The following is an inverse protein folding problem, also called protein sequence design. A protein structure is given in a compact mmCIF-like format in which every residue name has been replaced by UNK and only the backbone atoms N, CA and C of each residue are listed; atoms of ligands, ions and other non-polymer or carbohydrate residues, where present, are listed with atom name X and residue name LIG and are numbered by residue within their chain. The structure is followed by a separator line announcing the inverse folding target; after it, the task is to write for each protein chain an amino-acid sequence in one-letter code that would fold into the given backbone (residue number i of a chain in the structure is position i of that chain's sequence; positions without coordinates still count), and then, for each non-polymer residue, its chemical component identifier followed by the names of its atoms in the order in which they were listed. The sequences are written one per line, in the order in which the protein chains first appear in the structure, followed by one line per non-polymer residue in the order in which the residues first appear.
data_IF_083972574108
#
_entry.id   IF_083972574108
#
_cell.length_a   1.000
_cell.length_b   1.000
_cell.length_c   1.000
_cell.angle_alpha   90.00
_cell.angle_beta   90.00
_cell.angle_gamma   90.00
#
_symmetry.space_group_name_H-M   'P 1'
#
loop_
_entity.id
_entity.type
_entity.pdbx_description
1 polymer ?
#
# COMPACT_ATOMS: atom_id res chain seq x y z
N UNK A 1 -62.82 -29.77 -32.33
CA UNK A 1 -64.35 -29.32 -32.34
C UNK A 1 -64.33 -28.68 -30.46
N UNK A 2 -65.56 -27.37 -30.54
CA UNK A 2 -65.60 -26.09 -29.97
C UNK A 2 -65.97 -25.53 -28.84
N UNK A 3 -65.61 -25.04 -27.96
CA UNK A 3 -66.29 -23.79 -27.65
C UNK A 3 -67.71 -23.84 -26.74
N UNK A 4 -68.13 -23.14 -26.28
CA UNK A 4 -68.23 -21.73 -25.75
C UNK A 4 -68.03 -20.35 -24.16
N UNK A 5 -67.98 -19.21 -24.48
CA UNK A 5 -68.02 -18.27 -23.66
C UNK A 5 -69.65 -17.62 -24.12
N UNK A 6 -70.25 -17.07 -23.43
CA UNK A 6 -70.07 -16.02 -21.61
C UNK A 6 -71.40 -15.91 -21.29
N UNK A 7 -72.03 -14.98 -20.96
CA UNK A 7 -71.99 -13.82 -21.08
C UNK A 7 -72.02 -12.38 -19.65
N UNK A 8 -71.53 -11.26 -20.04
CA UNK A 8 -71.67 -9.74 -19.31
C UNK A 8 -72.80 -9.93 -18.83
N UNK A 9 -73.03 -9.19 -17.40
CA UNK A 9 -74.08 -8.16 -17.58
C UNK A 9 -73.91 -6.56 -17.00
N UNK A 10 -74.31 -5.60 -17.14
CA UNK A 10 -74.16 -4.28 -16.49
C UNK A 10 -75.37 -3.77 -15.40
N UNK A 11 -74.68 -2.82 -14.57
CA UNK A 11 -75.19 -1.90 -14.30
C UNK A 11 -75.81 -1.78 -12.20
N UNK A 12 -74.91 -1.01 -11.81
CA UNK A 12 -76.08 0.08 -10.97
C UNK A 12 -74.93 1.18 -10.62
N UNK A 13 -74.98 2.24 -10.64
CA UNK A 13 -74.69 3.80 -10.13
C UNK A 13 -75.18 3.83 -8.78
N UNK A 14 -74.60 4.86 -8.00
CA UNK A 14 -74.84 5.35 -6.68
C UNK A 14 -74.00 5.01 -5.65
N UNK A 15 -73.38 6.39 -5.46
CA UNK A 15 -73.22 7.91 -4.57
C UNK A 15 -71.74 8.32 -4.21
N UNK A 16 -71.92 9.44 -4.59
CA UNK A 16 -70.55 10.63 -3.83
C UNK A 16 -71.40 10.54 -2.29
N UNK A 17 -70.14 9.84 -1.16
CA UNK A 17 -69.89 11.07 -0.45
C UNK A 17 -68.34 11.17 0.06
N UNK A 18 -68.11 12.76 -0.25
CA UNK A 18 -66.76 13.06 0.33
C UNK A 18 -66.68 13.13 1.60
N UNK A 19 -66.09 12.29 1.74
CA UNK A 19 -64.91 12.67 3.32
C UNK A 19 -63.48 13.14 3.27
N UNK A 20 -63.48 14.48 4.16
CA UNK A 20 -62.30 14.74 4.24
C UNK A 20 -61.51 13.64 5.43
N UNK A 21 -60.44 13.17 4.75
CA UNK A 21 -59.49 12.30 5.57
C UNK A 21 -58.07 13.52 5.64
N UNK A 22 -58.32 13.53 6.62
CA UNK A 22 -56.80 14.13 7.42
C UNK A 22 -55.36 13.55 6.77
N UNK A 23 -54.88 14.47 5.83
CA UNK A 23 -53.23 13.42 5.42
C UNK A 23 -52.75 13.39 7.00
N UNK A 24 -52.75 12.27 7.48
CA UNK A 24 -51.00 12.21 8.51
C UNK A 24 -50.13 11.88 7.37
N UNK A 25 -49.23 13.34 7.27
CA UNK A 25 -48.06 13.15 6.77
C UNK A 25 -47.54 12.11 7.84
N UNK A 26 -46.94 10.68 7.82
CA UNK A 26 -45.74 9.73 8.25
C UNK A 26 -44.68 10.59 7.86
N UNK A 27 -43.82 11.78 8.82
CA UNK A 27 -42.29 11.68 8.82
C UNK A 27 -41.82 10.37 9.51
N UNK A 28 -41.01 9.72 8.35
CA UNK A 28 -40.24 8.89 8.21
C UNK A 28 -39.20 9.04 9.39
N UNK A 29 -38.65 8.98 10.31
CA UNK A 29 -37.69 8.99 10.89
C UNK A 29 -36.33 9.33 9.93
N UNK A 30 -35.30 10.14 9.04
CA UNK A 30 -34.60 10.36 8.36
C UNK A 30 -33.58 9.78 9.19
N UNK A 31 -33.02 8.33 8.66
CA UNK A 31 -31.86 7.73 9.74
C UNK A 31 -30.87 8.70 9.64
N UNK A 32 -30.77 8.96 11.14
CA UNK A 32 -29.65 9.61 11.60
C UNK A 32 -28.53 8.53 11.23
N UNK A 33 -27.86 7.82 10.25
CA UNK A 33 -26.55 7.64 10.41
C UNK A 33 -26.24 7.77 11.20
N UNK A 34 -26.00 6.43 12.45
CA UNK A 34 -24.72 6.65 13.68
C UNK A 34 -23.52 6.91 13.56
N UNK A 35 -23.15 7.82 13.33
CA UNK A 35 -21.54 8.37 13.60
C UNK A 35 -20.96 7.22 14.42
N UNK A 36 -20.48 6.20 14.23
CA UNK A 36 -20.11 5.29 14.89
C UNK A 36 -18.97 6.23 15.58
N UNK A 37 -19.27 6.56 17.22
CA UNK A 37 -18.52 7.31 18.30
C UNK A 37 -17.67 6.29 18.94
N UNK A 38 -16.21 7.00 18.92
CA UNK A 38 -14.94 6.54 19.31
C UNK A 38 -15.04 6.33 20.57
N UNK A 39 -14.98 4.41 20.86
CA UNK A 39 -14.89 3.80 22.14
C UNK A 39 -14.03 4.56 23.09
N UNK A 40 -14.82 3.92 24.10
CA UNK A 40 -14.21 4.81 25.32
C UNK A 40 -12.53 4.15 25.83
N UNK A 41 -11.66 4.82 26.26
CA UNK A 41 -10.74 4.27 26.63
C UNK A 41 -10.70 3.10 27.41
N UNK A 42 -9.51 2.24 27.68
CA UNK A 42 -9.34 0.69 28.53
C UNK A 42 -9.65 1.22 30.03
N UNK A 43 -10.47 0.74 30.99
CA UNK A 43 -10.38 0.84 32.23
C UNK A 43 -8.79 -0.07 32.84
N UNK A 44 -8.56 -0.61 32.34
CA UNK A 44 -7.48 -1.62 31.97
C UNK A 44 -6.34 -1.54 31.53
N UNK A 45 -5.11 -1.56 31.45
CA UNK A 45 -3.86 -1.87 30.36
C UNK A 45 -4.16 -2.71 29.40
N UNK A 46 -4.20 -2.77 28.20
CA UNK A 46 -4.61 -3.73 27.17
C UNK A 46 -3.39 -4.37 26.54
N UNK A 47 -3.04 -5.57 25.84
CA UNK A 47 -2.29 -6.20 24.97
C UNK A 47 -2.64 -5.35 23.50
N UNK A 48 -2.11 -5.08 22.65
CA UNK A 48 -2.08 -4.78 21.51
C UNK A 48 -1.19 -5.92 20.66
N UNK A 49 -1.73 -6.25 19.67
CA UNK A 49 -0.97 -7.26 18.79
C UNK A 49 -1.03 -6.66 17.35
N UNK A 50 0.33 -6.69 17.21
CA UNK A 50 0.27 -5.36 15.22
C UNK A 50 1.09 -6.53 14.90
N UNK A 51 0.40 -6.82 13.73
CA UNK A 51 0.97 -7.02 12.49
C UNK A 51 1.74 -6.71 11.88
N UNK A 52 3.12 -6.67 11.10
CA UNK A 52 3.59 -6.14 9.77
C UNK A 52 4.03 -6.64 8.95
N UNK A 53 3.55 -6.45 7.91
CA UNK A 53 3.65 -6.97 6.50
C UNK A 53 4.33 -6.20 5.31
N UNK A 54 4.55 -5.13 5.55
CA UNK A 54 5.41 -4.23 5.12
C UNK A 54 7.00 -3.97 5.29
N UNK A 55 7.28 -4.16 6.41
CA UNK A 55 8.49 -4.16 7.09
C UNK A 55 8.31 -2.63 7.85
N UNK A 56 7.28 -2.55 7.64
CA UNK A 56 7.03 -0.48 8.39
C UNK A 56 7.30 -0.41 10.34
N UNK A 57 8.09 -1.87 10.47
CA UNK A 57 8.18 -1.44 11.97
C UNK A 57 9.51 -0.80 11.97
N UNK A 58 10.38 -1.21 10.70
CA UNK A 58 11.69 -0.67 10.67
C UNK A 58 11.54 1.01 10.92
N UNK A 59 10.33 1.38 10.27
CA UNK A 59 10.18 3.26 10.79
C UNK A 59 9.47 3.38 11.77
N UNK A 60 8.66 2.91 12.27
CA UNK A 60 7.68 3.20 13.38
C UNK A 60 7.51 2.43 14.79
N UNK A 61 8.18 1.17 14.90
CA UNK A 61 8.71 0.47 16.41
C UNK A 61 9.25 1.45 17.39
N UNK A 62 10.41 2.36 17.77
CA UNK A 62 10.77 3.11 18.41
C UNK A 62 9.41 3.90 18.95
N UNK A 63 8.88 4.38 18.04
CA UNK A 63 7.80 6.08 18.10
C UNK A 63 6.61 5.23 18.74
N UNK A 64 6.29 3.61 18.41
CA UNK A 64 5.38 2.68 19.23
C UNK A 64 5.57 2.95 20.39
N UNK A 65 6.98 2.26 21.08
CA UNK A 65 7.38 1.93 22.18
C UNK A 65 7.55 3.09 23.24
N UNK A 66 7.90 4.47 22.20
CA UNK A 66 7.68 5.84 23.08
C UNK A 66 6.22 6.03 23.15
N UNK A 67 5.50 5.78 22.20
CA UNK A 67 3.80 5.83 23.18
C UNK A 67 3.49 5.00 24.32
N UNK A 68 3.76 3.58 23.81
CA UNK A 68 3.63 2.50 25.16
C UNK A 68 4.07 2.92 26.40
N UNK A 69 5.40 3.77 26.37
CA UNK A 69 6.18 4.12 27.57
C UNK A 69 5.30 5.53 28.11
N UNK A 70 4.52 6.11 27.16
CA UNK A 70 3.93 7.63 28.12
C UNK A 70 2.27 7.10 28.28
N UNK A 71 2.50 6.16 28.02
CA UNK A 71 0.64 5.69 28.07
C UNK A 71 0.05 4.10 28.83
N UNK A 72 1.17 3.87 29.58
CA UNK A 72 0.78 2.49 30.80
C UNK A 72 -0.53 2.28 31.12
N UNK A 73 -1.15 3.37 31.28
CA UNK A 73 -2.37 3.52 31.71
C UNK A 73 -3.37 2.40 31.04
N UNK A 74 -3.10 2.81 30.01
CA UNK A 74 -3.73 2.01 28.39
C UNK A 74 -3.28 1.16 27.48
N UNK A 75 -1.79 0.95 27.78
CA UNK A 75 -1.42 -0.37 27.09
C UNK A 75 -0.23 -0.83 27.93
N UNK A 76 -0.18 -2.06 28.43
CA UNK A 76 0.99 -2.74 29.05
C UNK A 76 2.19 -3.58 28.25
N UNK A 77 1.36 -3.94 26.89
CA UNK A 77 2.47 -4.21 26.09
C UNK A 77 2.22 -4.40 24.53
N UNK A 78 2.73 -4.08 23.53
CA UNK A 78 2.49 -4.21 22.36
C UNK A 78 3.22 -5.53 22.01
N UNK A 79 2.64 -6.35 21.07
CA UNK A 79 3.80 -7.54 20.18
C UNK A 79 3.49 -7.76 19.07
N UNK A 80 4.68 -7.93 18.65
CA UNK A 80 4.98 -7.23 16.95
C UNK A 80 5.40 -8.58 16.58
N UNK A 81 4.48 -8.85 15.55
CA UNK A 81 4.60 -9.70 14.24
C UNK A 81 5.00 -9.73 12.98
N UNK A 82 6.02 -9.85 12.32
CA UNK A 82 5.93 -9.57 10.91
C UNK A 82 6.14 -11.43 9.61
N UNK A 83 5.58 -10.85 9.23
CA UNK A 83 4.76 -12.25 7.85
C UNK A 83 4.65 -11.45 6.68
N UNK A 84 4.73 -12.57 5.67
CA UNK A 84 4.79 -11.64 3.91
C UNK A 84 2.81 -11.25 3.71
N UNK A 85 2.53 -10.04 3.51
CA UNK A 85 1.69 -9.52 2.91
C UNK A 85 0.72 -10.83 2.36
N UNK A 86 0.83 -11.69 1.07
CA UNK A 86 0.49 -12.50 0.36
C UNK A 86 -0.28 -13.74 1.85
N UNK A 87 0.21 -13.87 2.74
CA UNK A 87 -0.20 -14.98 3.55
C UNK A 87 -1.54 -14.15 4.48
N UNK A 88 -1.28 -13.40 4.44
CA UNK A 88 -2.47 -12.39 5.91
C UNK A 88 -3.99 -12.75 5.50
N UNK A 89 -4.76 -12.32 4.21
CA UNK A 89 -6.03 -12.19 4.11
C UNK A 89 -6.06 -13.77 4.75
N UNK A 90 -5.53 -14.72 4.14
CA UNK A 90 -6.08 -16.23 4.25
C UNK A 90 -6.20 -16.51 5.95
N UNK A 91 -5.15 -16.11 6.62
CA UNK A 91 -5.67 -16.08 7.82
C UNK A 91 -6.15 -15.21 9.00
N UNK A 92 -6.22 -14.09 8.09
CA UNK A 92 -7.79 -12.95 8.76
C UNK A 92 -8.95 -13.75 8.47
N UNK A 93 -9.14 -14.66 8.04
CA UNK A 93 -10.62 -14.91 7.14
C UNK A 93 -10.84 -16.12 7.94
N UNK A 94 -9.63 -16.92 7.99
CA UNK A 94 -9.88 -18.50 8.69
C UNK A 94 -10.59 -17.84 10.42
N UNK A 95 -9.38 -16.69 11.03
CA UNK A 95 -9.43 -16.18 12.27
C UNK A 95 -10.69 -15.65 12.11
N UNK A 96 -11.27 -14.87 11.23
CA UNK A 96 -12.45 -14.27 11.50
C UNK A 96 -13.57 -15.42 11.36
N UNK A 97 -13.89 -16.27 10.29
CA UNK A 97 -14.74 -16.97 10.47
C UNK A 97 -14.60 -18.34 11.85
N UNK A 98 -13.55 -17.98 13.06
CA UNK A 98 -13.73 -19.03 14.12
C UNK A 98 -13.61 -17.54 15.15
N UNK A 99 -14.68 -16.61 14.66
CA UNK A 99 -14.83 -15.80 15.50
C UNK A 99 -13.34 -15.16 16.61
N UNK A 100 -12.58 -15.35 16.10
CA UNK A 100 -11.40 -14.46 16.90
C UNK A 100 -10.85 -13.61 16.21
N UNK A 101 -10.01 -12.50 17.19
CA UNK A 101 -9.60 -11.67 17.02
C UNK A 101 -8.00 -11.47 17.84
N UNK A 102 -7.22 -12.40 16.99
CA UNK A 102 -5.88 -12.09 17.56
C UNK A 102 -4.74 -11.02 17.23
N UNK A 103 -5.17 -10.34 15.97
CA UNK A 103 -4.54 -9.47 15.40
C UNK A 103 -5.68 -8.02 15.91
N UNK A 104 -4.63 -6.91 16.20
CA UNK A 104 -5.11 -5.51 16.67
C UNK A 104 -5.12 -4.51 16.01
N UNK A 105 -3.98 -4.55 14.95
CA UNK A 105 -3.20 -3.82 14.29
C UNK A 105 -2.43 -4.12 13.25
N UNK A 106 -2.47 -4.01 11.83
CA UNK A 106 -1.50 -4.16 10.58
C UNK A 106 -1.07 -2.86 10.01
N UNK A 107 0.13 -2.92 10.28
CA UNK A 107 1.29 -1.91 9.29
C UNK A 107 1.53 -2.89 8.04
N UNK A 108 0.54 -1.73 6.66
CA UNK A 108 0.62 -2.36 5.32
C UNK A 108 1.21 -1.73 4.90
N UNK A 109 1.68 -1.89 2.80
CA UNK A 109 1.82 -1.28 1.98
C UNK A 109 0.67 -1.63 1.34
N UNK A 110 0.32 -1.03 0.09
CA UNK A 110 -0.83 -0.99 -1.01
C UNK A 110 -1.64 -2.57 -1.61
N UNK A 111 -0.38 -3.21 -0.96
CA UNK A 111 -0.78 -4.60 -1.68
C UNK A 111 -1.26 -5.69 -0.30
N UNK A 112 -1.73 -5.43 0.85
CA UNK A 112 -2.34 -5.83 1.55
C UNK A 112 -3.66 -5.38 1.64
N UNK A 113 -3.42 -3.96 1.63
CA UNK A 113 -4.42 -2.48 1.85
C UNK A 113 -5.37 -3.04 0.93
N UNK A 114 -4.96 -3.33 -0.11
CA UNK A 114 -5.78 -3.93 -1.49
C UNK A 114 -6.70 -4.59 -1.54
N UNK A 115 -5.76 -5.76 -0.98
CA UNK A 115 -6.40 -7.25 -0.91
C UNK A 115 -7.74 -7.31 0.27
N UNK A 116 -7.07 -7.04 1.70
CA UNK A 116 -7.98 -6.46 2.95
C UNK A 116 -9.23 -5.80 2.81
N UNK A 117 -9.08 -4.83 1.89
CA UNK A 117 -10.18 -3.88 1.14
C UNK A 117 -11.16 -4.80 0.61
N UNK A 118 -10.56 -5.46 -0.76
CA UNK A 118 -11.32 -6.34 -2.03
C UNK A 118 -12.22 -7.73 -1.02
N UNK A 119 -11.37 -7.88 0.07
CA UNK A 119 -11.90 -8.90 1.11
C UNK A 119 -12.96 -8.59 2.10
N UNK A 120 -13.06 -7.78 2.14
CA UNK A 120 -13.69 -6.95 2.90
C UNK A 120 -13.46 -7.27 5.30
N UNK A 121 -11.93 -7.36 5.17
CA UNK A 121 -11.47 -7.89 6.38
C UNK A 121 -11.20 -6.88 7.24
N UNK A 122 -11.22 -5.53 6.88
CA UNK A 122 -10.77 -4.19 7.63
C UNK A 122 -12.11 -3.52 8.02
N UNK A 123 -11.93 -3.10 8.72
CA UNK A 123 -12.89 -1.80 9.71
C UNK A 123 -13.04 -0.50 9.02
N UNK A 124 -14.12 -0.34 8.45
CA UNK A 124 -14.08 1.35 8.40
C UNK A 124 -13.67 2.31 9.11
N UNK A 125 -13.17 3.22 9.07
CA UNK A 125 -12.11 3.96 10.03
C UNK A 125 -12.97 5.50 9.50
N UNK A 126 -13.20 5.91 8.73
CA UNK A 126 -13.98 7.02 7.77
C UNK A 126 -14.98 6.90 7.23
N UNK A 127 -16.26 7.56 7.59
CA UNK A 127 -16.17 8.78 8.41
C UNK A 127 -16.09 8.60 9.97
N UNK A 128 -16.60 7.48 10.24
CA UNK A 128 -17.30 6.78 12.05
C UNK A 128 -15.77 7.67 13.31
N UNK A 129 -14.62 7.34 12.80
CA UNK A 129 -13.94 8.04 13.51
C UNK A 129 -12.70 9.31 13.26
N UNK A 130 -13.48 9.79 11.97
CA UNK A 130 -12.89 11.08 11.53
C UNK A 130 -12.34 12.03 12.88
N UNK A 131 -13.36 12.22 14.14
CA UNK A 131 -12.74 13.02 15.25
C UNK A 131 -11.53 12.59 15.60
N UNK A 132 -10.76 11.45 15.76
CA UNK A 132 -9.51 11.04 16.08
C UNK A 132 -8.51 11.65 15.19
N UNK A 133 -9.10 12.24 13.47
CA UNK A 133 -7.94 13.00 12.69
C UNK A 133 -8.16 13.97 11.92
N UNK A 134 -8.45 15.06 12.86
CA UNK A 134 -8.59 16.08 12.67
C UNK A 134 -8.09 16.57 11.53
N UNK A 135 -8.22 17.04 10.06
CA UNK A 135 -7.54 18.13 8.85
C UNK A 135 -6.66 17.03 8.71
N UNK A 136 -6.89 15.40 8.66
CA UNK A 136 -6.02 14.89 8.19
C UNK A 136 -5.30 15.21 6.72
N UNK A 137 -6.73 15.10 5.77
CA UNK A 137 -5.96 15.31 4.02
C UNK A 137 -4.94 16.40 4.09
N UNK A 138 -5.22 17.69 4.86
CA UNK A 138 -4.63 18.79 5.12
C UNK A 138 -3.21 18.48 5.85
N UNK A 139 -3.00 18.17 6.91
CA UNK A 139 -1.90 17.46 7.45
C UNK A 139 -0.83 17.02 5.98
N UNK A 140 -1.57 16.06 5.38
CA UNK A 140 -0.20 15.65 4.67
C UNK A 140 0.47 16.47 3.73
N UNK A 141 1.66 15.51 3.35
CA UNK A 141 2.53 15.79 1.92
C UNK A 141 1.28 15.99 0.79
N UNK A 142 1.05 16.70 -0.35
CA UNK A 142 -0.12 16.80 -1.36
C UNK A 142 0.22 15.52 -2.10
N UNK A 143 1.49 14.70 -2.34
CA UNK A 143 1.66 13.57 -2.83
C UNK A 143 1.02 12.37 -1.74
N UNK A 144 1.23 12.39 -0.98
CA UNK A 144 0.88 11.62 0.75
C UNK A 144 -0.55 11.46 0.46
N UNK A 145 -1.56 12.68 0.27
CA UNK A 145 -2.56 13.17 0.72
C UNK A 145 -3.49 12.57 -0.63
N UNK A 146 -2.79 12.15 -1.82
CA UNK A 146 -3.31 11.45 -2.95
C UNK A 146 -3.13 9.84 -2.50
N UNK A 147 -2.42 9.26 -2.30
CA UNK A 147 -2.14 7.73 -1.49
C UNK A 147 -3.44 7.76 -0.30
N UNK A 148 -3.23 8.63 0.40
CA UNK A 148 -4.41 8.64 1.65
C UNK A 148 -6.01 8.03 0.88
N UNK A 149 -5.67 8.53 -0.45
CA UNK A 149 -6.99 8.34 -0.99
C UNK A 149 -7.58 6.82 -1.18
N UNK A 150 -6.35 6.51 -1.56
CA UNK A 150 -6.12 4.71 -2.07
C UNK A 150 -6.75 3.70 -0.86
N UNK A 151 -6.78 4.18 0.37
CA UNK A 151 -7.33 3.97 1.62
C UNK A 151 -8.64 3.33 1.51
N UNK A 152 -9.43 4.05 0.41
CA UNK A 152 -10.67 4.17 0.65
C UNK A 152 -11.94 3.97 2.37
N UNK A 153 -11.20 5.03 2.91
CA UNK A 153 -11.73 4.92 4.31
C UNK A 153 -11.23 4.00 5.29
N UNK A 154 -10.37 2.80 4.76
CA UNK A 154 -9.75 1.75 5.79
C UNK A 154 -8.74 1.68 5.90
N UNK A 155 -7.74 2.80 5.86
CA UNK A 155 -6.83 2.90 6.98
C UNK A 155 -6.31 4.19 6.75
N UNK A 156 -5.29 4.52 7.63
CA UNK A 156 -4.26 5.92 7.68
C UNK A 156 -3.09 5.54 7.38
N UNK A 157 -2.77 6.75 6.10
CA UNK A 157 -1.68 6.05 5.97
C UNK A 157 -0.25 7.17 6.62
N UNK A 158 0.87 6.25 7.41
CA UNK A 158 1.73 6.69 8.38
C UNK A 158 3.00 6.99 7.50
N UNK A 159 2.75 6.33 6.34
CA UNK A 159 4.56 6.53 5.50
C UNK A 159 4.46 6.83 4.35
N UNK A 160 5.55 7.55 4.00
CA UNK A 160 5.36 7.97 2.20
C UNK A 160 6.47 8.02 1.08
N UNK A 161 6.52 7.68 0.24
CA UNK A 161 7.44 7.60 -0.55
C UNK A 161 7.35 7.80 -2.38
N UNK A 162 7.72 8.37 -3.06
CA UNK A 162 7.86 8.55 -4.25
C UNK A 162 8.60 7.32 -5.09
N UNK A 163 8.80 6.44 -4.36
CA UNK A 163 9.02 4.96 -4.68
C UNK A 163 10.10 5.20 -5.90
N UNK A 164 9.67 4.44 -7.17
CA UNK A 164 10.22 3.98 -8.68
C UNK A 164 9.36 4.45 -9.70
N UNK A 165 9.55 3.88 -10.54
CA UNK A 165 10.85 2.65 -10.95
C UNK A 165 12.36 3.06 -11.13
N UNK A 166 13.13 2.92 -10.31
CA UNK A 166 14.65 2.91 -11.13
C UNK A 166 15.13 2.03 -11.15
N UNK A 167 16.37 2.17 -11.71
CA UNK A 167 17.53 0.51 -12.20
C UNK A 167 18.25 0.65 -10.92
N UNK A 168 18.84 -0.27 -10.27
CA UNK A 168 19.90 -0.29 -9.36
C UNK A 168 21.18 -1.03 -10.08
N UNK A 169 22.35 -0.71 -10.34
CA UNK A 169 23.21 -1.27 -10.95
C UNK A 169 24.67 -1.43 -10.12
N UNK A 170 25.60 -2.71 -10.79
CA UNK A 170 26.80 -2.98 -10.48
C UNK A 170 27.72 -2.34 -11.36
N UNK A 171 28.22 -0.34 -10.86
CA UNK A 171 29.08 -0.17 -12.15
C UNK A 171 30.44 -0.37 -12.98
N UNK A 172 30.28 -1.46 -12.11
CA UNK A 172 32.00 -1.94 -12.36
C UNK A 172 31.61 -3.28 -13.80
N UNK A 173 29.92 -3.60 -13.62
CA UNK A 173 29.69 -4.68 -14.78
C UNK A 173 28.56 -3.99 -15.16
N UNK A 174 28.17 -2.84 -15.23
CA UNK A 174 27.10 -2.45 -16.23
C UNK A 174 27.59 -0.81 -16.27
N UNK A 175 28.47 -1.32 -17.81
CA UNK A 175 29.10 0.19 -18.13
C UNK A 175 28.21 0.92 -19.33
N UNK A 176 26.86 0.23 -20.09
CA UNK A 176 26.03 0.74 -20.52
C UNK A 176 25.10 0.70 -20.41
N UNK A 177 24.07 1.53 -19.31
CA UNK A 177 23.23 1.65 -18.36
C UNK A 177 21.85 1.32 -19.31
N UNK A 178 21.06 1.01 -19.72
CA UNK A 178 19.54 0.84 -19.74
C UNK A 178 18.80 1.87 -19.52
N UNK A 179 17.89 3.16 -20.64
CA UNK A 179 17.30 4.31 -19.81
C UNK A 179 15.65 3.93 -20.71
N UNK A 180 15.66 3.20 -21.30
CA UNK A 180 14.52 2.65 -21.99
C UNK A 180 14.02 1.30 -21.75
N UNK A 181 12.71 0.44 -21.71
CA UNK A 181 12.54 -0.57 -21.33
C UNK A 181 13.17 -1.67 -22.80
N UNK A 182 12.98 -1.13 -23.67
CA UNK A 182 14.04 -2.05 -25.11
C UNK A 182 15.06 -2.13 -24.74
N UNK A 183 16.30 -0.88 -24.46
CA UNK A 183 17.67 -1.24 -24.02
C UNK A 183 17.89 -1.86 -23.01
N UNK A 184 16.68 -2.23 -21.63
CA UNK A 184 16.88 -2.97 -21.08
C UNK A 184 16.47 -4.60 -20.96
N UNK A 185 15.52 -4.85 -22.10
CA UNK A 185 15.08 -5.83 -23.03
C UNK A 185 16.96 -6.55 -23.77
N UNK A 186 17.01 -5.36 -24.54
CA UNK A 186 18.64 -5.88 -25.20
C UNK A 186 19.74 -6.50 -24.18
N UNK A 187 19.35 -5.64 -23.25
CA UNK A 187 20.67 -5.80 -22.08
C UNK A 187 20.16 -7.39 -21.61
N UNK A 188 19.81 -7.59 -21.10
CA UNK A 188 18.89 -9.02 -20.24
C UNK A 188 19.29 -10.01 -21.16
N UNK A 189 19.11 -9.44 -22.73
CA UNK A 189 19.47 -10.68 -23.59
C UNK A 189 21.03 -10.72 -23.56
N UNK A 190 21.21 -9.93 -23.88
CA UNK A 190 23.20 -10.11 -24.01
C UNK A 190 23.54 -10.50 -22.70
N UNK A 191 22.85 -10.17 -21.60
CA UNK A 191 23.26 -11.04 -19.67
C UNK A 191 22.18 -11.57 -19.41
N UNK A 192 22.00 -12.58 -19.75
CA UNK A 192 20.65 -13.60 -19.12
C UNK A 192 21.25 -14.14 -17.98
N UNK A 193 20.09 -13.80 -17.27
CA UNK A 193 20.15 -13.81 -15.85
C UNK A 193 20.83 -13.46 -14.92
N UNK A 194 21.67 -12.04 -15.20
CA UNK A 194 22.40 -10.80 -14.67
C UNK A 194 21.21 -9.91 -14.52
N UNK A 195 20.27 -10.00 -14.67
CA UNK A 195 18.97 -9.01 -13.91
C UNK A 195 17.65 -10.16 -13.72
N UNK A 196 17.30 -9.69 -12.67
CA UNK A 196 16.33 -9.75 -11.15
C UNK A 196 15.24 -8.77 -10.89
N UNK A 197 13.94 -9.54 -10.32
CA UNK A 197 13.31 -8.67 -9.52
C UNK A 197 12.35 -9.75 -8.43
N UNK A 198 12.45 -9.09 -7.94
CA UNK A 198 11.15 -9.87 -6.99
C UNK A 198 9.86 -9.79 -7.00
N UNK A 199 8.29 -10.71 -6.91
CA UNK A 199 7.37 -10.86 -7.43
C UNK A 199 6.37 -9.43 -6.73
N UNK A 200 5.64 -8.97 -7.33
CA UNK A 200 4.99 -7.57 -6.97
C UNK A 200 4.22 -7.57 -6.05
N UNK A 201 3.21 -8.87 -5.77
CA UNK A 201 2.62 -8.72 -4.53
C UNK A 201 3.11 -8.75 -3.12
N UNK A 202 4.50 -8.86 -3.13
CA UNK A 202 5.57 -9.02 -2.34
C UNK A 202 6.94 -8.18 -2.17
N UNK A 203 7.09 -7.18 -2.98
CA UNK A 203 8.46 -6.56 -3.33
C UNK A 203 7.44 -5.01 -3.60
N UNK A 204 8.13 -4.15 -3.24
CA UNK A 204 7.66 -2.35 -3.51
C UNK A 204 8.48 -2.24 -5.19
N UNK A 205 10.17 -2.21 -5.00
CA UNK A 205 10.84 -2.46 -6.07
C UNK A 205 9.66 -3.43 -7.17
N UNK A 206 9.59 -4.67 -6.89
CA UNK A 206 9.12 -5.23 -7.94
C UNK A 206 7.52 -5.08 -8.77
N UNK A 207 6.71 -4.19 -7.62
CA UNK A 207 5.36 -3.96 -7.74
C UNK A 207 5.48 -2.38 -8.53
N UNK A 208 6.26 -1.48 -8.04
CA UNK A 208 6.64 0.03 -8.57
C UNK A 208 6.91 -0.39 -10.01
N UNK A 209 8.19 -0.95 -10.37
CA UNK A 209 8.57 -1.56 -11.87
C UNK A 209 7.57 -1.96 -12.58
N UNK A 210 6.49 -2.93 -12.41
CA UNK A 210 5.44 -3.82 -12.66
C UNK A 210 4.46 -2.48 -13.04
N UNK A 211 4.03 -1.22 -12.51
CA UNK A 211 3.21 -0.56 -12.12
C UNK A 211 3.54 1.22 -13.10
N UNK A 212 5.21 1.09 -13.06
CA UNK A 212 5.58 2.05 -14.29
C UNK A 212 6.03 1.48 -15.23
N UNK A 213 6.06 0.09 -16.14
CA UNK A 213 5.99 0.08 -17.77
C UNK A 213 4.73 0.40 -18.01
N UNK A 214 3.40 0.20 -17.78
CA UNK A 214 2.39 1.02 -18.83
C UNK A 214 2.92 2.00 -19.26
N UNK A 215 3.27 3.32 -18.65
CA UNK A 215 3.63 4.79 -18.66
C UNK A 215 4.58 4.66 -19.90
N UNK A 216 6.14 3.84 -19.58
CA UNK A 216 7.07 3.32 -20.13
C UNK A 216 7.01 3.02 -21.73
N UNK A 217 5.93 2.12 -21.97
CA UNK A 217 5.93 1.25 -23.11
C UNK A 217 4.59 2.22 -23.78
N UNK A 218 3.72 3.13 -23.16
CA UNK A 218 3.01 3.59 -24.04
C UNK A 218 1.49 2.82 -23.48
N UNK A 219 1.13 2.07 -23.20
CA UNK A 219 0.05 1.21 -22.89
C UNK A 219 -1.39 2.67 -22.90
N UNK A 220 -2.81 1.82 -23.47
CA UNK A 220 -3.53 2.13 -23.72
C UNK A 220 -3.79 2.67 -22.59
N UNK A 221 -4.12 2.73 -21.23
CA UNK A 221 -4.77 2.77 -19.97
C UNK A 221 -3.73 2.15 -19.36
N UNK A 222 -2.62 2.91 -18.19
CA UNK A 222 -2.15 2.50 -17.23
C UNK A 222 -2.58 2.25 -16.09
N UNK A 223 -3.97 2.53 -15.60
CA UNK A 223 -4.57 2.30 -14.58
C UNK A 223 -5.97 0.79 -14.50
N UNK A 224 -5.84 0.58 -16.15
CA UNK A 224 -6.48 -0.84 -16.17
C UNK A 224 -5.62 -1.93 -16.86
N UNK A 225 -4.77 -2.59 -15.41
CA UNK A 225 -4.20 -3.98 -16.19
C UNK A 225 -4.78 -5.14 -16.99
N UNK A 226 -5.98 -4.82 -17.17
CA UNK A 226 -7.27 -6.02 -17.66
C UNK A 226 -7.01 -5.57 -19.16
N UNK A 227 -7.28 -4.32 -19.43
CA UNK A 227 -7.23 -4.26 -20.69
C UNK A 227 -6.91 -3.13 -21.20
N UNK A 228 -5.75 -2.56 -20.54
CA UNK A 228 -4.76 -1.25 -20.92
C UNK A 228 -3.54 -1.71 -21.02
N UNK A 229 -2.99 -2.58 -20.66
CA UNK A 229 -1.53 -3.42 -20.52
C UNK A 229 -1.47 -4.27 -21.51
N UNK A 230 -1.61 -4.38 -22.68
CA UNK A 230 -1.07 -5.47 -23.92
C UNK A 230 0.41 -5.46 -24.10
N UNK A 231 0.92 -3.88 -24.01
CA UNK A 231 2.58 -4.21 -24.53
C UNK A 231 3.03 -4.34 -22.84
N UNK A 232 2.97 -4.16 -21.67
CA UNK A 232 3.88 -4.69 -20.38
C UNK A 232 3.66 -6.05 -20.57
N UNK A 233 2.24 -6.57 -20.28
CA UNK A 233 2.50 -8.07 -20.57
C UNK A 233 3.09 -8.61 -21.59
N UNK A 234 3.04 -8.24 -22.51
CA UNK A 234 4.14 -8.34 -23.60
C UNK A 234 5.38 -8.51 -23.58
N UNK A 235 6.17 -7.51 -23.00
CA UNK A 235 7.15 -7.26 -22.81
C UNK A 235 7.57 -7.98 -21.63
N UNK A 236 6.71 -8.07 -20.62
CA UNK A 236 7.52 -8.88 -19.56
C UNK A 236 7.61 -10.31 -19.73
N UNK A 237 6.50 -11.07 -20.22
CA UNK A 237 6.63 -12.04 -20.91
C UNK A 237 7.83 -12.44 -21.78
N UNK A 238 8.61 -11.51 -22.17
CA UNK A 238 9.59 -11.47 -23.04
C UNK A 238 11.13 -11.56 -22.71
N UNK A 239 10.66 -10.06 -21.23
CA UNK A 239 11.80 -10.35 -20.31
C UNK A 239 12.05 -11.45 -19.84
N UNK A 240 10.83 -12.16 -19.13
CA UNK A 240 10.94 -13.68 -18.28
C UNK A 240 11.95 -14.36 -19.18
N UNK A 241 12.33 -14.54 -20.34
CA UNK A 241 12.81 -15.70 -21.00
C UNK A 241 14.34 -15.60 -20.48
N UNK A 242 14.79 -14.09 -19.79
CA UNK A 242 16.61 -13.67 -19.77
C UNK A 242 16.51 -13.67 -18.01
N UNK A 243 15.42 -14.09 -17.58
CA UNK A 243 15.08 -13.76 -15.78
C UNK A 243 15.08 -15.17 -15.76
N UNK A 244 15.87 -16.14 -13.93
CA UNK A 244 16.22 -17.34 -14.19
C UNK A 244 14.51 -17.54 -13.28
N UNK A 245 14.36 -17.01 -12.31
CA UNK A 245 13.26 -16.86 -11.84
C UNK A 245 13.08 -15.46 -10.73
N UNK A 246 11.87 -15.71 -10.17
CA UNK A 246 11.34 -14.32 -9.57
C UNK A 246 11.49 -14.92 -7.61
N UNK A 247 11.63 -14.02 -7.02
CA UNK A 247 12.43 -13.89 -5.16
C UNK A 247 10.89 -13.82 -4.94
N UNK A 248 10.13 -14.31 -3.95
CA UNK A 248 9.32 -13.92 -3.06
C UNK A 248 9.59 -12.70 -2.49
N UNK A 249 10.50 -11.98 -2.39
CA UNK A 249 10.61 -10.48 -1.69
C UNK A 249 12.04 -10.02 -1.76
N UNK A 250 11.90 -8.35 -1.76
CA UNK A 250 13.00 -7.59 -2.21
C UNK A 250 14.81 -8.17 -1.45
N UNK A 251 14.40 -8.55 -0.11
CA UNK A 251 15.45 -8.73 0.69
C UNK A 251 16.65 -9.47 -0.08
N UNK A 252 15.68 -10.77 -0.56
CA UNK A 252 16.27 -11.55 -1.08
C UNK A 252 16.89 -11.25 -2.80
N UNK A 253 16.18 -10.24 -3.08
CA UNK A 253 16.98 -9.72 -4.91
C UNK A 253 18.80 -8.86 -4.37
N UNK A 254 18.18 -7.75 -3.28
CA UNK A 254 19.41 -6.95 -2.58
C UNK A 254 20.62 -8.32 -2.46
N UNK A 255 20.17 -9.31 -1.71
CA UNK A 255 21.34 -9.86 -1.36
C UNK A 255 21.71 -10.79 -2.31
N UNK A 256 21.66 -11.22 -3.36
CA UNK A 256 22.09 -11.60 -4.82
C UNK A 256 22.22 -10.86 -5.60
N UNK A 257 21.80 -9.50 -5.49
CA UNK A 257 22.51 -8.14 -6.39
C UNK A 257 24.15 -7.58 -5.67
N UNK A 258 24.09 -7.90 -4.09
CA UNK A 258 25.27 -7.85 -3.58
C UNK A 258 26.14 -8.28 -3.13
N UNK A 259 25.70 -9.59 -3.31
CA UNK A 259 26.93 -10.87 -3.45
C UNK A 259 27.18 -11.00 -5.03
N UNK A 260 27.05 -10.40 -5.88
CA UNK A 260 27.07 -10.07 -7.90
C UNK A 260 26.73 -11.32 -7.97
N UNK A 261 26.04 -12.10 -7.89
CA UNK A 261 25.04 -13.01 -8.41
C UNK A 261 24.22 -12.37 -9.33
N UNK A 262 23.86 -10.91 -9.34
CA UNK A 262 23.20 -10.13 -10.24
C UNK A 262 23.62 -9.14 -10.48
N UNK A 263 23.78 -8.24 -11.41
CA UNK A 263 24.66 -6.78 -12.00
C UNK A 263 23.16 -6.07 -11.48
N UNK A 264 21.62 -6.34 -12.03
CA UNK A 264 20.86 -5.14 -12.19
C UNK A 264 20.02 -5.50 -11.72
N UNK A 265 19.22 -4.71 -10.75
CA UNK A 265 17.34 -4.74 -10.78
C UNK A 265 16.68 -3.54 -10.67
N UNK A 266 15.69 -3.76 -10.57
CA UNK A 266 14.55 -2.33 -10.60
C UNK A 266 14.50 -2.11 -8.79
N UNK A 267 14.36 -1.11 -8.37
CA UNK A 267 14.39 -0.68 -7.15
C UNK A 267 13.23 0.62 -6.66
N UNK A 268 13.64 1.41 -5.78
CA UNK A 268 13.08 2.83 -5.64
C UNK A 268 13.92 3.17 -4.51
N UNK A 269 13.49 4.45 -4.28
CA UNK A 269 14.65 5.66 -3.17
C UNK A 269 14.90 4.74 -1.90
N UNK A 270 14.24 3.99 -1.64
CA UNK A 270 14.43 3.70 -0.02
C UNK A 270 15.06 2.72 0.10
N UNK A 271 14.52 1.11 -0.86
CA UNK A 271 16.02 -0.07 -1.47
C UNK A 271 17.03 0.19 -2.02
N UNK A 272 17.59 1.60 -2.84
CA UNK A 272 18.68 1.83 -2.82
C UNK A 272 19.20 2.01 -1.59
N UNK A 273 18.95 3.16 -1.18
CA UNK A 273 19.08 3.77 0.43
C UNK A 273 19.74 2.70 1.61
N UNK A 274 18.75 2.18 1.81
CA UNK A 274 18.47 1.23 3.36
C UNK A 274 19.75 -0.29 3.01
N UNK A 275 19.84 -0.64 1.85
CA UNK A 275 20.49 -1.69 1.87
C UNK A 275 22.16 -1.61 1.45
N UNK A 276 22.30 -0.05 1.39
CA UNK A 276 24.01 0.29 1.22
C UNK A 276 24.04 0.68 2.26
N UNK A 277 23.21 0.98 3.54
CA UNK A 277 22.73 1.76 4.96
C UNK A 277 23.90 0.27 5.45
N UNK A 278 22.82 -0.45 5.37
CA UNK A 278 23.13 -1.70 6.10
C UNK A 278 24.45 -2.52 5.83
N UNK A 279 24.87 -2.43 4.60
CA UNK A 279 25.77 -3.17 3.95
C UNK A 279 25.49 -4.33 3.14
N UNK A 280 24.20 -4.49 3.17
CA UNK A 280 24.19 -5.46 2.29
C UNK A 280 24.63 -5.71 0.39
N UNK A 281 24.54 -4.48 0.24
CA UNK A 281 24.93 -3.69 -1.12
C UNK A 281 25.76 -2.98 -0.94
N UNK A 282 27.12 -3.43 -2.01
CA UNK A 282 27.94 -1.95 -1.82
C UNK A 282 27.32 -0.51 -2.02
N UNK A 283 28.71 -0.26 -1.13
CA UNK A 283 27.60 1.84 -0.96
C UNK A 283 28.06 2.35 -3.14
N UNK A 284 29.87 1.56 -3.96
CA UNK A 284 29.44 2.35 -5.13
C UNK A 284 28.61 1.73 -6.17
N UNK A 285 27.40 1.09 -5.75
CA UNK A 285 26.33 0.61 -6.48
C UNK A 285 25.65 2.05 -7.08
N UNK A 286 24.94 2.12 -7.87
CA UNK A 286 24.25 3.03 -8.70
C UNK A 286 23.15 3.02 -8.95
N UNK A 287 22.30 3.92 -8.91
CA UNK A 287 21.27 4.07 -9.59
C UNK A 287 20.99 4.60 -10.88
N UNK A 288 19.84 4.77 -11.96
CA UNK A 288 19.45 5.30 -13.22
C UNK A 288 18.16 5.25 -13.35
N UNK A 289 17.60 6.45 -13.61
CA UNK A 289 15.75 6.71 -14.24
C UNK A 289 16.08 6.35 -15.26
N UNK A 290 14.80 5.47 -15.69
CA UNK A 290 14.02 5.04 -17.30
C UNK A 290 13.85 7.07 -17.46
N UNK A 291 14.33 6.97 -18.72
CA UNK A 291 13.57 8.26 -19.92
C UNK A 291 11.80 8.30 -19.95
N UNK A 292 12.08 9.66 -19.67
CA UNK A 292 10.40 10.19 -19.65
C UNK A 292 9.42 8.84 -18.31
N UNK A 293 10.29 7.99 -17.33
CA UNK A 293 9.47 7.94 -16.61
C UNK A 293 8.55 8.76 -15.52
N UNK A 294 7.48 7.73 -14.73
CA UNK A 294 6.62 8.20 -14.33
C UNK A 294 6.88 7.84 -12.93
N UNK A 295 7.33 8.67 -11.77
CA UNK A 295 7.47 8.01 -10.22
C UNK A 295 6.12 7.72 -9.72
N UNK A 296 5.88 6.15 -9.55
CA UNK A 296 4.81 5.46 -8.92
C UNK A 296 4.68 5.38 -7.57
N UNK A 297 3.62 6.22 -6.64
CA UNK A 297 4.36 6.76 -5.35
C UNK A 297 3.67 5.27 -4.69
N UNK A 298 4.07 5.50 -3.21
CA UNK A 298 4.14 4.29 -2.26
C UNK A 298 3.45 4.87 -1.13
N UNK A 299 3.19 3.77 -0.05
CA UNK A 299 2.53 4.36 0.95
C UNK A 299 2.77 3.18 1.90
N UNK A 300 3.24 3.67 3.05
CA UNK A 300 2.44 2.24 3.82
C UNK A 300 1.30 2.76 4.77
N UNK A 301 0.86 2.00 5.65
CA UNK A 301 -0.89 1.99 6.12
C UNK A 301 -0.84 1.38 7.09
N UNK A 302 -1.31 1.94 8.03
CA UNK A 302 -2.80 1.42 9.59
C UNK A 302 -3.83 1.13 9.56
N UNK A 303 -4.21 0.14 9.94
CA UNK A 303 -5.54 -0.57 9.46
C UNK A 303 -5.85 -0.88 11.00
N UNK A 304 -6.87 -1.43 10.59
CA UNK A 304 -7.83 -2.57 11.74
C UNK A 304 -8.62 -3.77 11.33
N UNK A 305 -7.94 -4.96 11.54
CA UNK A 305 -9.02 -5.67 11.16
C UNK A 305 -10.75 -5.89 11.64
N UNK A 306 -11.44 -6.60 11.06
CA UNK A 306 -12.96 -6.61 11.53
C UNK A 306 -12.66 -7.47 12.66
N UNK A 307 -13.62 -7.24 13.86
CA UNK A 307 -13.93 -8.07 15.26
C UNK A 307 -13.22 -7.63 15.83
N UNK A 308 -11.73 -6.20 16.03
CA UNK A 308 -11.34 -6.18 17.11
C UNK A 308 -12.11 -5.32 18.60
N UNK A 309 -11.81 -5.69 19.26
CA UNK A 309 -12.73 -5.19 20.69
C UNK A 309 -12.76 -3.81 20.53
N UNK A 310 -13.78 -2.81 21.36
CA UNK A 310 -13.88 -1.11 20.99
C UNK A 310 -12.96 -0.99 22.07
N UNK A 311 -12.58 -1.56 23.25
CA UNK A 311 -11.37 -0.58 23.84
C UNK A 311 -10.34 -0.88 23.45
N UNK A 312 -9.76 -1.97 22.38
CA UNK A 312 -8.48 -2.02 21.38
C UNK A 312 -8.60 -1.02 20.64
N UNK A 313 -9.70 -0.92 19.76
CA UNK A 313 -9.84 0.06 19.07
C UNK A 313 -9.70 1.37 19.21
N UNK A 314 -10.40 1.97 20.81
CA UNK A 314 -9.93 3.39 20.74
C UNK A 314 -8.33 3.26 20.97
N UNK A 315 -7.39 2.38 21.97
CA UNK A 315 -5.92 2.77 21.50
C UNK A 315 -5.06 2.56 20.59
N UNK A 316 -5.57 1.71 19.81
CA UNK A 316 -5.18 1.47 17.84
C UNK A 316 -5.14 3.16 17.44
N UNK A 317 -6.73 3.53 17.55
CA UNK A 317 -6.98 4.45 17.15
C UNK A 317 -6.23 5.88 17.58
N UNK A 318 -5.86 6.00 18.91
CA UNK A 318 -4.81 7.24 19.58
C UNK A 318 -3.63 6.53 19.21
N UNK A 319 -3.17 5.51 19.20
CA UNK A 319 -1.65 5.75 18.53
C UNK A 319 -1.31 5.80 17.48
N UNK A 320 -2.68 5.53 15.85
CA UNK A 320 -2.40 6.34 14.69
C UNK A 320 -2.44 7.54 15.09
N UNK A 321 -3.35 7.87 15.75
CA UNK A 321 -3.34 9.89 15.78
C UNK A 321 -1.69 10.11 16.08
N UNK A 322 -0.98 9.57 17.39
CA UNK A 322 0.28 9.98 18.04
C UNK A 322 1.17 9.63 16.58
N UNK A 323 1.19 8.65 16.47
CA UNK A 323 2.18 8.36 14.57
C UNK A 323 2.08 9.69 13.71
N UNK A 324 0.73 10.27 13.26
CA UNK A 324 0.86 11.55 12.48
C UNK A 324 1.39 12.61 13.27
N UNK A 325 2.03 12.64 14.41
CA UNK A 325 2.83 13.79 14.96
C UNK A 325 3.60 14.13 13.89
N UNK A 326 4.20 15.40 14.14
CA UNK A 326 5.58 15.55 13.70
C UNK A 326 6.83 15.25 14.17
N UNK A 327 6.96 14.73 15.67
CA UNK A 327 7.79 14.28 16.41
C UNK A 327 7.73 12.73 16.02
N UNK A 328 6.64 11.71 15.88
CA UNK A 328 6.44 10.48 15.87
C UNK A 328 6.65 9.76 14.09
N UNK A 329 6.42 11.06 13.13
CA UNK A 329 6.46 10.83 11.80
C UNK A 329 8.09 11.01 11.58
N UNK A 330 8.95 11.54 12.61
CA UNK A 330 10.42 11.81 12.21
C UNK A 330 11.38 10.76 12.42
N UNK A 331 11.13 9.66 13.12
CA UNK A 331 11.29 8.54 13.10
C UNK A 331 11.39 7.60 11.83
N UNK A 332 10.54 7.99 10.65
CA UNK A 332 10.16 7.17 9.29
C UNK A 332 11.08 7.70 8.63
N UNK A 333 12.41 8.26 8.77
CA UNK A 333 13.10 8.75 7.97
C UNK A 333 14.37 7.24 8.32
N UNK A 334 14.31 6.60 9.57
CA UNK A 334 14.72 5.29 9.62
C UNK A 334 16.72 5.67 9.01
N UNK A 335 17.02 4.48 8.40
CA UNK A 335 17.81 4.34 7.82
C UNK A 335 17.87 4.64 6.14
N UNK A 336 17.10 5.31 5.91
CA UNK A 336 16.28 5.02 4.44
C UNK A 336 15.48 4.02 3.62
N UNK A 337 15.44 3.22 4.78
CA UNK A 337 14.54 2.20 4.46
C UNK A 337 13.12 2.33 3.45
N UNK A 338 12.36 3.55 3.45
CA UNK A 338 10.92 3.81 3.30
C UNK A 338 11.43 5.70 2.77
N UNK A 339 12.47 6.35 1.79
CA UNK A 339 13.10 7.45 1.98
C UNK A 339 12.17 7.94 0.88
N UNK A 340 11.47 9.24 1.38
CA UNK A 340 12.11 10.21 2.39
C UNK A 340 11.43 9.51 3.59
N UNK A 341 10.22 9.03 4.01
CA UNK A 341 9.46 8.59 5.33
C UNK A 341 8.06 9.62 5.45
N UNK A 342 8.63 10.32 5.42
CA UNK A 342 7.44 11.09 6.52
C UNK A 342 6.13 11.67 5.17
N UNK A 343 4.89 11.27 5.61
CA UNK A 343 3.99 11.19 5.57
C UNK A 343 3.35 12.83 5.35
N UNK A 344 3.57 13.43 6.12
CA UNK A 344 2.90 15.24 7.52
C UNK A 344 3.58 16.00 6.68
N UNK A 345 3.36 17.16 6.49
CA UNK A 345 3.92 18.35 6.40
C UNK A 345 4.94 18.83 7.54
N UNK A 346 5.84 19.79 7.37
CA UNK A 346 6.58 20.16 8.12
C UNK A 346 7.70 19.18 9.02
N UNK A 347 7.88 17.94 9.00
CA UNK A 347 8.61 17.13 9.20
C UNK A 347 10.26 16.92 8.34
N UNK A 348 11.03 17.56 8.90
CA UNK A 348 12.38 17.55 8.38
C UNK A 348 13.68 16.79 8.89
N UNK A 349 14.31 16.12 8.17
CA UNK A 349 15.64 15.08 8.49
C UNK A 349 16.19 15.82 10.23
N UNK A 350 16.39 16.96 10.07
CA UNK A 350 16.93 17.37 11.42
C UNK A 350 16.32 16.74 12.40
N UNK A 351 14.97 16.91 12.75
CA UNK A 351 14.33 16.55 13.29
C UNK A 351 14.21 14.83 13.71
N UNK A 352 14.76 13.93 13.28
CA UNK A 352 15.10 12.45 12.53
C UNK A 352 16.11 12.39 14.15
N UNK A 353 16.29 10.97 14.82
CA UNK A 353 17.22 10.46 15.19
C UNK A 353 18.88 10.83 14.71
N UNK A 354 19.52 10.83 15.56
CA UNK A 354 21.11 10.97 14.77
C UNK A 354 21.64 9.95 13.97
N UNK A 355 21.40 8.95 14.09
CA UNK A 355 21.38 7.45 12.93
C UNK A 355 21.00 7.63 11.77
N UNK A 356 19.39 8.23 12.26
CA UNK A 356 19.13 8.81 10.37
C UNK A 356 19.46 9.54 9.93
N UNK A 357 20.05 10.61 10.54
CA UNK A 357 20.54 11.81 9.91
C UNK A 357 21.68 11.53 9.18
N UNK A 358 22.38 10.81 9.56
CA UNK A 358 23.57 10.28 9.30
C UNK A 358 23.62 9.43 8.46
N UNK A 359 22.74 8.52 8.48
CA UNK A 359 22.41 7.40 7.01
C UNK A 359 22.29 8.15 5.94
N UNK A 360 21.58 8.91 5.77
CA UNK A 360 20.66 9.84 5.13
C UNK A 360 22.04 10.80 4.28
N UNK A 361 22.62 11.09 5.09
CA UNK A 361 23.89 12.06 4.50
C UNK A 361 24.88 11.07 4.01
N UNK A 362 25.08 10.48 4.40
CA UNK A 362 26.52 9.52 3.96
C UNK A 362 25.69 8.57 2.71
N UNK A 363 24.55 8.44 2.64
CA UNK A 363 24.02 7.11 1.63
C UNK A 363 23.03 8.27 0.88
N UNK A 364 22.11 8.76 1.08
CA UNK A 364 21.71 9.28 -0.15
C UNK A 364 21.89 10.23 -0.91
N UNK A 365 21.22 10.29 -2.03
CA UNK A 365 21.98 10.68 -3.72
C UNK A 365 21.05 12.11 -4.03
N UNK A 366 21.87 12.87 -3.72
CA UNK A 366 21.34 14.42 -4.17
C UNK A 366 20.76 14.27 -5.71
N UNK A 367 20.78 13.15 -6.29
CA UNK A 367 20.34 13.07 -7.74
C UNK A 367 18.43 13.26 -7.38
N UNK A 368 18.41 12.95 -6.17
CA UNK A 368 16.48 12.07 -6.02
C UNK A 368 15.97 13.86 -6.13
N UNK A 369 16.39 14.90 -5.65
CA UNK A 369 16.04 15.91 -6.14
C UNK A 369 15.65 16.50 -6.71
N UNK A 370 16.59 16.27 -8.22
CA UNK A 370 16.39 16.82 -9.64
C UNK A 370 15.42 15.62 -10.19
N UNK A 371 15.56 15.01 -9.91
CA UNK A 371 14.43 13.59 -10.71
C UNK A 371 12.92 13.74 -10.42
N UNK A 372 13.11 14.05 -8.79
CA UNK A 372 11.53 14.41 -8.38
C UNK A 372 11.16 15.39 -8.90
N UNK A 373 11.73 16.74 -9.36
CA UNK A 373 10.96 17.49 -9.79
C UNK A 373 10.71 17.47 -11.67
N UNK A 374 11.58 16.90 -12.04
CA UNK A 374 11.51 16.35 -13.69
C UNK A 374 10.73 15.93 -13.75
N UNK A 375 10.34 14.65 -13.30
CA UNK A 375 9.57 13.29 -13.95
C UNK A 375 8.12 13.50 -13.08
N UNK A 376 6.80 13.44 -14.15
CA UNK A 376 5.64 13.26 -13.48
C UNK A 376 5.50 12.19 -12.01
N UNK A 377 4.58 12.12 -11.34
CA UNK A 377 3.94 11.62 -10.41
C UNK A 377 2.69 10.81 -10.45
N UNK A 378 2.29 9.97 -10.17
CA UNK A 378 1.10 9.28 -9.67
C UNK A 378 1.03 8.19 -8.80
N UNK A 379 -0.07 7.91 -8.77
CA UNK A 379 -0.52 6.82 -7.26
C UNK A 379 0.04 5.64 -8.22
N UNK A 380 -0.06 4.35 -6.51
CA UNK A 380 -0.46 3.55 -6.93
C UNK A 380 -1.58 2.81 -7.68
N UNK A 381 -1.72 1.62 -8.22
CA UNK A 381 -2.99 1.17 -8.66
C UNK A 381 -4.37 1.28 -7.48
N UNK A 382 -5.42 1.65 -8.21
CA UNK A 382 -6.69 1.49 -6.42
C UNK A 382 -6.63 -0.35 -6.87
N UNK A 383 -7.23 -0.80 -5.43
CA UNK A 383 -7.08 -2.08 -4.90
C UNK A 383 -7.29 -2.91 -5.70
N UNK A 384 -8.94 -2.58 -6.51
CA UNK A 384 -9.06 -3.78 -7.39
C UNK A 384 -8.39 -3.73 -8.32
N UNK A 385 -7.93 -2.86 -8.99
CA UNK A 385 -7.15 -2.80 -10.05
C UNK A 385 -5.28 -3.48 -9.96
N UNK A 386 -5.16 -2.90 -8.52
CA UNK A 386 -3.86 -3.95 -7.76
C UNK A 386 -3.69 -5.57 -7.95
N UNK A 387 -4.70 -5.63 -7.02
CA UNK A 387 -5.17 -7.33 -7.02
C UNK A 387 -5.30 -8.08 -8.84
N UNK A 388 -6.15 -7.26 -9.37
CA UNK A 388 -5.89 -7.68 -10.63
C UNK A 388 -4.41 -7.81 -11.65
N UNK A 389 -3.93 -6.72 -11.16
CA UNK A 389 -2.62 -6.84 -11.76
C UNK A 389 -1.63 -8.09 -11.56
N UNK A 390 -1.36 -8.13 -9.97
CA UNK A 390 -1.06 -9.09 -9.99
C UNK A 390 -1.12 -10.35 -9.64
N UNK A 391 -2.31 -10.48 -10.23
CA UNK A 391 -2.96 -11.88 -10.30
C UNK A 391 -2.76 -12.03 -11.53
N UNK A 392 -2.61 -11.35 -12.87
CA UNK A 392 -2.70 -11.54 -14.22
C UNK A 392 -0.67 -11.55 -14.43
N UNK A 393 0.17 -11.15 -13.43
CA UNK A 393 1.61 -10.98 -13.07
C UNK A 393 1.89 -12.51 -12.76
N UNK A 394 0.73 -13.37 -11.91
CA UNK A 394 1.38 -14.55 -11.34
C UNK A 394 1.13 -15.37 -12.47
N UNK A 395 -0.08 -15.43 -13.54
CA UNK A 395 -0.46 -16.16 -14.50
C UNK A 395 0.27 -16.45 -15.60
N UNK A 396 0.95 -15.20 -15.75
CA UNK A 396 1.23 -15.01 -16.68
C UNK A 396 2.89 -14.47 -17.23
N UNK A 397 3.48 -14.65 -16.13
CA UNK A 397 4.74 -14.07 -16.09
C UNK A 397 5.23 -15.00 -14.88
N UNK A 398 5.19 -14.75 -13.62
CA UNK A 398 5.48 -15.56 -12.23
C UNK A 398 5.44 -16.61 -12.46
N UNK A 399 4.41 -17.69 -12.78
CA UNK A 399 4.00 -19.16 -12.69
C UNK A 399 5.01 -20.14 -13.81
N UNK A 400 5.71 -19.41 -15.17
CA UNK A 400 6.32 -19.78 -15.79
C UNK A 400 7.85 -20.31 -15.16
N UNK A 401 7.88 -19.61 -13.89
CA UNK A 401 9.15 -19.61 -13.45
C UNK A 401 9.10 -19.98 -11.63
N UNK A 402 8.61 -20.97 -11.70
CA UNK A 402 8.78 -21.64 -9.98
C UNK A 402 10.02 -22.35 -9.94
N UNK A 403 10.83 -21.65 -9.06
CA UNK A 403 12.04 -22.65 -8.57
C UNK A 403 11.04 -24.38 -7.58
#
# INVERSE_FOLDING_TARGET
MPKPTPPFNNHRRHTLRLAAGSAAALLLPVGRTASAQVPPMPKSAVTINVVDVAGNLALTQDAIEAYQKAHAQWVSKFNFTKMPAPELPGKLKAMQAAGRTDIDMVLTGTDFLAAGIEQGELTQLMPAFASKFPNLMANYQPAAAKMQELAGDYGIEVTFMPAGPLLEYNPDKVTDVPTTPQELLAWCKAHPNRFIYARPANSGPGRTFLMGLPYLLGDKDPKDPVHGWDKTWAYLKELGAYVEYYPTGTGAVMKELGEGSRDMTPTVTGWDLNPRALGIVPKSFKVAPFQHMTWVNDAHYMVIPKGVAPEKIAVVLDLMAYLLTPHAQAYTYDQGYFYPGPAVKGVTLAMAPAKSQESVKEYGRPEYDKWLGEFPHTQSLPPKSQVEAFRIWDQQVGAQKTK
#
